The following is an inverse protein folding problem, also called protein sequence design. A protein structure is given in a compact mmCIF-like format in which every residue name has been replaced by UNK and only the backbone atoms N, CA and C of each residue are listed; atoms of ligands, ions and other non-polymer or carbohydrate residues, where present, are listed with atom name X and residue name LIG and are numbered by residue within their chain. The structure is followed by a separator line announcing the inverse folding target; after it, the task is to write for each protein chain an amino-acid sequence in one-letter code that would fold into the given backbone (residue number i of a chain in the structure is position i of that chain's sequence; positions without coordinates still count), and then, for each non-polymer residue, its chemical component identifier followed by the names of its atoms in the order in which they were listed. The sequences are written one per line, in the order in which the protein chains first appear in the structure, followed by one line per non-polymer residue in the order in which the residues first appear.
data_IF_772525783997
#
_entry.id   IF_772525783997
#
_cell.length_a   1.000
_cell.length_b   1.000
_cell.length_c   1.000
_cell.angle_alpha   90.00
_cell.angle_beta   90.00
_cell.angle_gamma   90.00
#
_symmetry.space_group_name_H-M   'P 1'
#
loop_
_entity.id
_entity.type
_entity.pdbx_description
1 polymer ?
#
# COMPACT_ATOMS: atom_id res chain seq x y z
N UNK A 1 -2.10 11.42 -38.95
CA UNK A 1 -3.43 11.25 -38.85
C UNK A 1 -4.00 11.94 -37.41
N UNK A 2 -4.87 12.77 -37.67
CA UNK A 2 -4.83 13.37 -36.31
C UNK A 2 -6.73 12.40 -36.22
N UNK A 3 -6.36 11.74 -35.76
CA UNK A 3 -7.32 10.51 -35.10
C UNK A 3 -8.56 11.56 -34.29
N UNK A 4 -10.02 11.74 -34.37
CA UNK A 4 -11.33 12.65 -33.95
C UNK A 4 -11.11 12.08 -32.20
N UNK A 5 -10.58 12.80 -31.57
CA UNK A 5 -10.68 12.55 -30.43
C UNK A 5 -11.93 12.28 -29.74
N UNK A 6 -11.99 10.76 -29.03
CA UNK A 6 -13.32 10.58 -28.60
C UNK A 6 -13.88 11.85 -27.79
N UNK A 7 -15.13 11.51 -27.54
CA UNK A 7 -16.06 12.25 -26.96
C UNK A 7 -16.18 12.02 -25.50
N UNK A 8 -15.80 13.21 -24.05
CA UNK A 8 -16.49 12.96 -22.91
C UNK A 8 -17.66 12.12 -22.70
N UNK A 9 -17.66 11.16 -21.93
CA UNK A 9 -19.02 10.58 -21.03
C UNK A 9 -19.21 11.03 -20.02
N UNK A 10 -20.82 11.12 -19.64
CA UNK A 10 -21.30 11.55 -18.25
C UNK A 10 -21.58 10.35 -17.31
N UNK A 11 -21.02 9.20 -16.45
CA UNK A 11 -21.53 8.23 -15.98
C UNK A 11 -22.17 8.44 -14.08
N UNK A 12 -22.96 8.01 -14.03
CA UNK A 12 -23.45 7.87 -12.73
C UNK A 12 -22.94 6.43 -11.92
N UNK A 13 -22.46 7.29 -11.21
CA UNK A 13 -21.68 5.96 -9.94
C UNK A 13 -21.92 6.08 -8.87
N UNK A 14 -22.63 5.84 -7.69
CA UNK A 14 -22.77 6.08 -6.09
C UNK A 14 -24.04 7.12 -6.27
N UNK A 15 -24.60 7.71 -7.12
CA UNK A 15 -25.62 8.73 -7.41
C UNK A 15 -25.14 9.74 -7.41
N UNK A 16 -24.23 10.10 -8.30
CA UNK A 16 -23.07 11.22 -8.38
C UNK A 16 -22.65 11.14 -10.02
N UNK A 17 -23.24 11.89 -10.61
CA UNK A 17 -22.70 12.41 -12.27
C UNK A 17 -20.90 12.40 -12.34
N UNK A 18 -20.11 11.31 -12.93
CA UNK A 18 -18.61 11.71 -12.97
C UNK A 18 -18.16 11.83 -14.24
N UNK A 19 -17.76 13.06 -14.93
CA UNK A 19 -17.38 12.81 -16.22
C UNK A 19 -16.51 12.15 -16.38
N UNK A 20 -16.15 11.49 -17.87
CA UNK A 20 -15.05 10.63 -17.93
C UNK A 20 -14.43 11.76 -19.72
N UNK A 21 -13.24 12.34 -19.49
CA UNK A 21 -12.90 12.78 -20.60
C UNK A 21 -11.41 12.25 -20.80
N UNK A 22 -11.06 12.44 -22.10
CA UNK A 22 -10.42 11.89 -23.30
C UNK A 22 -10.35 10.56 -22.87
N UNK A 23 -11.52 9.31 -23.30
CA UNK A 23 -11.41 8.41 -22.50
C UNK A 23 -10.10 7.19 -23.25
N UNK A 24 -10.25 7.77 -25.26
CA UNK A 24 -9.07 7.26 -25.43
C UNK A 24 -7.79 7.23 -25.47
N UNK A 25 -7.34 7.91 -24.32
CA UNK A 25 -5.71 8.43 -24.26
C UNK A 25 -5.37 6.90 -23.63
N UNK A 26 -4.26 6.73 -24.23
CA UNK A 26 -3.48 5.54 -23.96
C UNK A 26 -2.86 5.94 -22.44
N UNK A 27 -3.16 4.88 -21.32
CA UNK A 27 -2.05 5.00 -19.82
C UNK A 27 -1.28 3.84 -20.03
N UNK A 28 -1.34 2.84 -20.27
CA UNK A 28 -0.17 1.86 -20.36
C UNK A 28 -0.01 1.31 -22.18
N UNK A 29 0.74 2.01 -22.38
CA UNK A 29 1.53 1.84 -23.67
C UNK A 29 1.79 0.40 -24.29
N UNK A 30 2.11 -0.06 -23.48
CA UNK A 30 2.50 -1.50 -23.75
C UNK A 30 1.74 -2.83 -23.84
N UNK A 31 0.17 -2.22 -22.55
CA UNK A 31 -0.50 -3.05 -23.20
C UNK A 31 -1.91 -2.64 -23.85
N UNK A 32 -1.25 -1.55 -23.93
CA UNK A 32 -2.60 -0.48 -24.93
C UNK A 32 -3.84 -0.48 -24.31
N UNK A 33 -4.03 -0.38 -22.80
CA UNK A 33 -5.03 0.56 -22.14
C UNK A 33 -5.26 1.54 -21.89
N UNK A 34 -6.22 2.13 -22.35
CA UNK A 34 -6.58 3.08 -22.30
C UNK A 34 -7.62 3.87 -21.07
N UNK A 35 -7.23 5.91 -20.72
CA UNK A 35 -8.23 5.85 -19.46
C UNK A 35 -9.41 5.19 -19.33
N UNK A 36 -10.37 4.91 -20.12
CA UNK A 36 -11.68 3.99 -20.32
C UNK A 36 -11.14 2.95 -18.85
N UNK A 37 -10.18 2.57 -19.66
CA UNK A 37 -10.31 1.15 -19.63
C UNK A 37 -9.69 1.21 -17.79
N UNK A 38 -8.79 1.98 -17.20
CA UNK A 38 -8.47 2.76 -15.87
C UNK A 38 -10.00 2.64 -15.38
N UNK A 39 -10.10 3.96 -15.81
CA UNK A 39 -11.81 4.15 -15.53
C UNK A 39 -12.72 3.02 -14.84
N UNK A 40 -13.21 2.14 -15.82
CA UNK A 40 -14.02 1.18 -15.99
C UNK A 40 -13.34 -0.19 -15.25
N UNK A 41 -12.01 -0.26 -14.66
CA UNK A 41 -11.54 -1.16 -13.93
C UNK A 41 -12.19 -0.88 -12.90
N UNK A 42 -11.34 0.14 -12.00
CA UNK A 42 -11.69 0.87 -10.25
C UNK A 42 -13.36 0.83 -10.49
N UNK A 43 -14.61 0.78 -11.35
CA UNK A 43 -15.69 0.64 -11.24
C UNK A 43 -16.06 -0.43 -10.63
N UNK A 44 -15.64 -1.83 -11.71
CA UNK A 44 -15.85 -2.84 -11.97
C UNK A 44 -15.36 -3.82 -10.41
N UNK A 45 -13.75 -3.24 -9.74
CA UNK A 45 -13.83 -3.88 -8.89
C UNK A 45 -14.22 -2.73 -7.36
N UNK A 46 -15.53 -2.43 -7.29
CA UNK A 46 -15.82 -1.36 -6.81
C UNK A 46 -16.13 -1.62 -5.04
N UNK A 47 -16.99 -2.97 -5.20
CA UNK A 47 -16.89 -3.22 -3.46
C UNK A 47 -15.70 -3.53 -2.69
N UNK A 48 -14.56 -3.93 -3.64
CA UNK A 48 -13.18 -4.57 -2.84
C UNK A 48 -12.38 -3.17 -2.80
N UNK A 49 -12.50 -2.75 -3.46
CA UNK A 49 -11.43 -1.14 -3.43
C UNK A 49 -11.88 -0.52 -2.69
N UNK A 50 -13.17 -0.61 -2.18
CA UNK A 50 -13.96 0.45 -1.20
C UNK A 50 -14.12 0.08 -0.06
N UNK A 51 -13.14 -1.40 0.03
CA UNK A 51 -13.03 -2.08 1.63
C UNK A 51 -11.18 -1.71 1.82
N UNK A 52 -10.58 -1.42 0.89
CA UNK A 52 -9.31 -0.77 1.10
C UNK A 52 -9.27 0.67 1.01
N UNK A 53 -10.36 1.84 0.39
CA UNK A 53 -10.32 2.84 0.65
C UNK A 53 -11.38 3.79 1.32
N UNK A 54 -12.78 3.15 1.99
CA UNK A 54 -13.68 3.71 2.69
C UNK A 54 -13.45 4.61 3.95
N UNK A 55 -13.19 5.57 3.96
CA UNK A 55 -13.07 6.79 4.90
C UNK A 55 -11.79 6.64 5.21
N UNK A 56 -11.06 6.29 4.48
CA UNK A 56 -9.30 6.40 4.58
C UNK A 56 -9.35 7.77 3.61
N UNK A 57 -8.20 8.90 4.36
CA UNK A 57 -7.11 10.08 3.59
C UNK A 57 -6.25 9.15 2.62
N UNK A 58 -6.36 9.45 1.03
CA UNK A 58 -5.52 8.77 0.25
C UNK A 58 -4.61 9.46 -0.37
N UNK A 59 -3.52 9.46 -0.20
CA UNK A 59 -2.69 10.25 -1.46
C UNK A 59 -2.68 9.43 -2.94
N UNK A 60 -2.77 10.44 -3.99
CA UNK A 60 -3.07 9.77 -5.74
C UNK A 60 -1.79 9.84 -6.45
N UNK A 61 -1.25 8.95 -6.62
CA UNK A 61 -0.26 8.57 -7.70
C UNK A 61 -1.27 8.83 -8.95
N UNK A 62 -0.66 9.91 -9.51
CA UNK A 62 -0.85 10.71 -10.77
C UNK A 62 -0.09 10.49 -11.83
N UNK A 63 -1.05 10.05 -13.34
CA UNK A 63 -0.05 9.69 -14.80
C UNK A 63 -1.08 10.59 -15.74
N UNK A 64 -1.44 11.70 -15.84
CA UNK A 64 -1.77 12.66 -16.41
C UNK A 64 -2.20 11.98 -18.23
N UNK A 65 -0.88 11.68 -18.24
CA UNK A 65 -0.14 11.56 -20.10
C UNK A 65 -0.14 10.29 -20.14
N UNK A 66 -0.36 8.86 -19.25
CA UNK A 66 0.06 7.67 -18.89
C UNK A 66 0.94 7.73 -18.31
N UNK A 67 1.99 5.97 -17.87
CA UNK A 67 2.57 5.76 -16.95
C UNK A 67 3.98 5.91 -17.68
N UNK A 68 4.20 6.68 -18.83
CA UNK A 68 5.68 7.14 -19.42
C UNK A 68 5.51 8.50 -19.41
N UNK A 69 4.61 8.96 -19.07
CA UNK A 69 4.73 10.69 -19.15
C UNK A 69 4.86 11.38 -17.54
N UNK A 70 4.66 12.54 -17.69
CA UNK A 70 4.84 13.18 -16.10
C UNK A 70 4.12 12.45 -14.90
N UNK A 71 4.73 12.28 -13.54
CA UNK A 71 4.24 11.73 -12.58
C UNK A 71 4.24 12.70 -11.45
N UNK A 72 2.90 12.77 -10.65
CA UNK A 72 3.20 13.32 -9.17
C UNK A 72 2.34 12.57 -8.26
N UNK A 73 2.63 12.75 -7.11
CA UNK A 73 1.92 12.51 -6.08
C UNK A 73 1.03 13.87 -5.48
N UNK A 74 -0.46 13.65 -5.47
CA UNK A 74 -1.20 14.83 -4.95
C UNK A 74 -1.98 14.26 -3.66
N UNK A 75 -1.25 14.57 -2.71
CA UNK A 75 -1.67 14.92 -1.06
C UNK A 75 -2.63 15.76 -0.67
N UNK A 76 -2.85 16.76 -1.25
CA UNK A 76 -3.31 17.98 -0.67
C UNK A 76 -4.93 17.66 -2.30
N UNK A 77 -6.34 17.78 -1.63
CA UNK A 77 -7.21 18.11 -2.95
C UNK A 77 -7.03 19.66 -3.45
N UNK A 78 -7.03 19.71 -4.30
CA UNK A 78 -7.45 21.59 -5.09
C UNK A 78 -8.56 21.81 -4.59
N UNK A 79 -8.11 23.64 -4.54
CA UNK A 79 -9.42 23.89 -3.93
C UNK A 79 -10.36 24.65 -5.07
N UNK A 80 -10.19 24.49 -6.25
CA UNK A 80 -10.79 24.83 -7.37
C UNK A 80 -11.11 23.66 -8.52
N UNK A 81 -12.12 23.40 -8.80
CA UNK A 81 -12.65 22.51 -9.76
C UNK A 81 -13.21 20.84 -9.35
N UNK A 82 -13.54 21.03 -7.64
CA UNK A 82 -13.51 19.78 -7.11
C UNK A 82 -15.07 19.67 -7.08
N UNK A 83 -15.67 18.59 -7.43
CA UNK A 83 -17.12 18.43 -7.28
C UNK A 83 -17.29 18.70 -5.58
N UNK A 84 -18.69 19.26 -5.13
CA UNK A 84 -19.07 19.60 -3.80
C UNK A 84 -19.27 18.52 -3.31
N UNK A 85 -19.37 17.68 -3.96
CA UNK A 85 -19.91 15.77 -3.16
C UNK A 85 -18.56 15.08 -2.54
N UNK A 86 -16.92 15.45 -3.08
CA UNK A 86 -15.69 15.41 -2.66
C UNK A 86 -15.51 15.08 -1.43
N UNK A 87 -15.48 14.23 -0.35
CA UNK A 87 -15.36 14.32 1.17
C UNK A 87 -13.16 14.04 1.21
N UNK A 88 -13.04 15.13 2.17
CA UNK A 88 -11.34 15.09 2.47
C UNK A 88 -11.59 15.19 3.93
N UNK A 89 -10.21 14.40 4.34
CA UNK A 89 -9.84 14.77 5.49
C UNK A 89 -8.44 15.22 5.93
N UNK A 90 -8.16 15.86 6.95
CA UNK A 90 -6.89 16.66 7.22
C UNK A 90 -5.72 15.53 7.80
N UNK A 91 -4.69 15.54 7.16
CA UNK A 91 -3.66 14.70 7.66
C UNK A 91 -2.48 15.75 8.21
N UNK A 92 -2.02 15.37 9.17
CA UNK A 92 -0.30 16.15 9.67
C UNK A 92 0.13 15.04 9.10
N UNK A 93 1.58 15.69 8.57
CA UNK A 93 2.47 15.05 7.88
C UNK A 93 4.23 15.06 9.08
N UNK A 94 4.81 13.91 9.18
CA UNK A 94 6.20 14.10 9.48
C UNK A 94 6.69 15.82 9.91
N UNK A 95 6.43 16.45 9.11
CA UNK A 95 6.65 18.29 9.36
C UNK A 95 6.25 18.67 9.89
N UNK A 96 4.97 18.13 10.16
CA UNK A 96 4.40 19.40 10.89
C UNK A 96 3.10 20.11 10.03
N UNK A 97 3.48 20.00 8.63
CA UNK A 97 2.32 20.48 7.63
C UNK A 97 1.19 19.70 7.45
N UNK A 98 0.37 19.96 7.11
CA UNK A 98 -1.10 19.60 7.39
C UNK A 98 -1.66 19.63 5.43
N UNK A 99 -2.35 18.45 5.35
CA UNK A 99 -3.03 18.46 4.25
C UNK A 99 -4.50 17.96 4.60
N UNK A 100 -5.77 18.56 3.70
CA UNK A 100 -6.94 18.28 3.46
C UNK A 100 -6.62 16.78 2.12
N UNK A 101 -6.58 15.57 2.29
CA UNK A 101 -6.22 14.71 1.24
C UNK A 101 -7.65 14.21 0.74
N UNK A 102 -7.75 13.26 -0.50
CA UNK A 102 -8.98 12.95 -0.79
C UNK A 102 -9.44 11.58 0.69
N UNK A 103 -10.77 11.81 0.53
CA UNK A 103 -11.37 10.55 1.59
C UNK A 103 -12.30 10.04 1.00
N UNK A 104 -12.36 8.73 0.20
CA UNK A 104 -13.50 7.92 -0.24
C UNK A 104 -14.60 7.91 0.25
N UNK A 105 -15.92 8.51 0.12
CA UNK A 105 -16.78 7.87 0.87
C UNK A 105 -17.75 6.86 -0.10
N UNK A 106 -17.40 6.80 -0.97
CA UNK A 106 -18.11 6.07 -1.79
C UNK A 106 -17.22 5.80 -3.44
N UNK A 107 -18.13 4.80 -3.95
CA UNK A 107 -17.06 4.85 -4.77
C UNK A 107 -16.81 5.78 -6.64
N UNK A 108 -17.64 6.45 -6.05
CA UNK A 108 -17.70 8.27 -7.65
C UNK A 108 -16.46 8.81 -6.75
N UNK A 109 -15.99 8.66 -5.45
CA UNK A 109 -14.79 9.32 -5.19
C UNK A 109 -13.47 8.55 -6.24
N UNK A 110 -13.74 7.65 -6.56
CA UNK A 110 -12.59 6.54 -6.81
C UNK A 110 -12.54 7.09 -8.30
N UNK A 111 -13.84 7.04 -8.59
CA UNK A 111 -14.04 7.76 -9.81
C UNK A 111 -13.55 8.61 -10.49
N UNK A 112 -13.82 9.70 -9.36
CA UNK A 112 -13.14 10.86 -9.63
C UNK A 112 -11.54 10.43 -9.98
N UNK A 113 -11.05 10.50 -9.26
CA UNK A 113 -9.57 10.37 -8.81
C UNK A 113 -9.25 9.70 -10.34
N UNK A 114 -9.90 8.90 -10.51
CA UNK A 114 -9.54 7.74 -11.66
C UNK A 114 -9.43 8.65 -13.01
N UNK A 115 -10.35 9.54 -13.35
CA UNK A 115 -10.46 10.57 -14.16
C UNK A 115 -9.39 11.88 -14.12
N UNK A 116 -9.06 12.21 -12.57
CA UNK A 116 -7.83 13.13 -13.01
C UNK A 116 -6.87 12.53 -13.07
N UNK A 117 -6.81 11.04 -13.66
CA UNK A 117 -5.44 10.30 -13.84
C UNK A 117 -4.73 9.63 -13.02
N UNK A 118 -5.43 9.42 -11.92
CA UNK A 118 -4.85 9.04 -10.88
C UNK A 118 -4.80 6.84 -11.11
N UNK A 119 -3.52 6.17 -11.09
CA UNK A 119 -3.12 5.14 -11.41
C UNK A 119 -3.54 4.59 -10.25
N UNK A 120 -2.23 5.00 -9.36
CA UNK A 120 -2.63 4.29 -7.91
C UNK A 120 -2.55 4.66 -6.85
N UNK A 121 -4.08 4.33 -6.00
CA UNK A 121 -4.27 4.91 -4.62
C UNK A 121 -3.21 3.98 -3.53
N UNK A 122 -2.86 5.55 -2.90
CA UNK A 122 -1.77 5.00 -1.38
C UNK A 122 -2.62 5.58 0.08
N UNK A 123 -3.62 4.86 0.46
CA UNK A 123 -4.27 4.61 1.60
C UNK A 123 -3.60 5.18 2.86
N UNK A 124 -3.87 5.73 3.66
CA UNK A 124 -3.21 5.66 5.17
C UNK A 124 -3.94 4.50 5.88
N UNK A 125 -2.87 4.06 7.15
CA UNK A 125 -3.67 2.93 7.44
C UNK A 125 -4.68 3.55 8.75
N UNK A 126 -5.26 4.70 8.50
CA UNK A 126 -6.02 5.70 9.48
C UNK A 126 -7.36 5.39 8.78
N UNK A 127 -8.56 5.93 9.28
CA UNK A 127 -10.32 6.40 8.66
C UNK A 127 -9.76 7.90 9.45
N UNK A 128 -10.96 8.62 8.91
CA UNK A 128 -10.95 9.97 8.76
C UNK A 128 -11.43 10.42 10.70
N UNK A 129 -12.63 9.56 11.12
CA UNK A 129 -12.84 9.53 12.52
C UNK A 129 -11.50 9.87 13.34
N UNK A 130 -10.61 9.08 13.15
CA UNK A 130 -9.15 9.22 14.21
C UNK A 130 -8.05 9.29 13.07
N UNK A 131 -7.45 10.16 12.87
CA UNK A 131 -6.46 10.22 12.15
C UNK A 131 -5.07 9.99 12.51
N UNK A 132 -4.80 9.78 13.84
CA UNK A 132 -3.78 9.43 14.70
C UNK A 132 -3.85 7.99 15.16
N UNK A 133 -4.62 7.37 15.05
CA UNK A 133 -4.90 6.10 15.53
C UNK A 133 -4.79 5.07 14.31
N UNK A 134 -3.93 4.60 13.66
CA UNK A 134 -3.90 3.11 12.50
C UNK A 134 -4.81 2.06 13.60
N UNK A 135 -5.37 1.58 12.39
CA UNK A 135 -6.75 0.38 12.33
C UNK A 135 -6.17 -0.21 11.47
N UNK A 136 -4.77 -0.20 10.74
CA UNK A 136 -3.80 -1.22 10.48
C UNK A 136 -3.23 -1.34 10.56
N UNK A 137 -2.13 -2.68 10.78
CA UNK A 137 -0.84 -2.91 10.69
C UNK A 137 -0.34 -3.62 9.63
N UNK A 138 0.17 -3.06 8.84
CA UNK A 138 1.05 -3.46 7.13
C UNK A 138 2.49 -4.16 6.92
N UNK A 139 1.87 -4.99 7.15
CA UNK A 139 4.05 -6.00 6.92
C UNK A 139 4.07 -5.88 5.34
N UNK A 140 5.48 -5.52 5.31
CA UNK A 140 5.76 -5.32 3.64
C UNK A 140 7.19 -6.29 3.61
N UNK A 141 6.78 -7.34 3.05
CA UNK A 141 7.68 -8.19 2.68
C UNK A 141 8.57 -8.17 1.04
N UNK A 142 9.28 -7.26 1.22
CA UNK A 142 10.59 -6.93 -0.10
C UNK A 142 11.47 -7.82 -0.28
N UNK A 143 11.86 -8.23 -1.89
CA UNK A 143 12.54 -8.90 -2.39
C UNK A 143 13.56 -8.16 -2.38
N UNK A 144 14.91 -8.70 -2.01
CA UNK A 144 15.91 -8.17 -2.38
C UNK A 144 16.87 -8.25 -3.54
N UNK A 145 17.41 -8.17 -4.12
CA UNK A 145 18.64 -8.20 -4.68
C UNK A 145 18.97 -9.86 -4.80
N UNK A 146 18.97 -10.64 -5.45
CA UNK A 146 18.79 -11.89 -5.23
C UNK A 146 17.84 -12.93 -4.84
N UNK A 147 16.61 -12.05 -4.79
CA UNK A 147 15.57 -12.54 -4.07
C UNK A 147 14.58 -12.39 -5.31
N UNK A 148 13.44 -12.81 -5.16
CA UNK A 148 12.15 -12.90 -5.78
C UNK A 148 11.01 -12.70 -4.99
N UNK A 149 9.73 -12.85 -5.91
CA UNK A 149 8.44 -13.07 -5.17
C UNK A 149 8.13 -14.44 -4.36
N UNK A 150 9.04 -15.50 -5.33
CA UNK A 150 8.55 -16.79 -4.11
C UNK A 150 9.00 -16.75 -3.12
N UNK A 151 10.62 -16.06 -2.79
CA UNK A 151 11.43 -15.66 -1.54
C UNK A 151 10.18 -15.19 -1.03
N UNK A 152 9.39 -13.94 -1.28
CA UNK A 152 8.35 -13.18 0.16
C UNK A 152 7.38 -13.81 -0.12
N UNK A 153 7.04 -14.88 -0.90
CA UNK A 153 5.84 -15.89 -0.65
C UNK A 153 6.10 -17.21 0.47
N UNK A 154 7.56 -17.59 0.33
CA UNK A 154 7.93 -17.88 1.62
C UNK A 154 8.12 -17.11 3.14
N UNK A 155 8.58 -15.90 3.39
CA UNK A 155 8.33 -15.21 4.06
C UNK A 155 7.01 -14.98 4.47
N UNK A 156 5.93 -15.45 3.67
CA UNK A 156 4.60 -14.54 3.98
C UNK A 156 3.92 -16.04 4.79
N UNK A 157 4.58 -16.93 4.26
CA UNK A 157 4.04 -18.47 5.08
C UNK A 157 5.00 -18.32 6.31
N UNK A 158 6.16 -18.20 6.63
CA UNK A 158 6.53 -18.13 8.07
C UNK A 158 6.16 -16.92 8.83
N UNK A 159 5.35 -15.53 8.03
CA UNK A 159 4.61 -14.69 9.03
C UNK A 159 3.53 -15.02 9.20
N UNK A 160 2.57 -16.22 8.17
CA UNK A 160 1.30 -16.81 8.82
C UNK A 160 1.47 -17.46 9.70
N UNK A 161 2.51 -18.69 10.10
CA UNK A 161 2.83 -19.18 11.32
C UNK A 161 2.84 -18.54 12.61
N UNK A 162 3.89 -17.80 12.28
CA UNK A 162 3.25 -16.22 14.07
C UNK A 162 2.44 -15.72 13.89
N UNK A 163 1.75 -15.32 13.27
CA UNK A 163 0.37 -14.83 13.15
C UNK A 163 -0.53 -15.62 13.88
N UNK A 164 -0.86 -17.10 13.33
CA UNK A 164 -1.80 -18.69 13.80
C UNK A 164 -0.91 -18.20 15.13
N UNK A 165 0.31 -18.65 15.55
CA UNK A 165 0.63 -18.38 17.14
C UNK A 165 0.23 -17.25 17.98
N UNK A 166 -0.02 -16.19 17.56
CA UNK A 166 -0.50 -14.66 18.12
C UNK A 166 -1.80 -15.10 18.07
N UNK A 167 -2.91 -16.13 17.40
CA UNK A 167 -4.07 -15.89 16.99
C UNK A 167 -4.90 -14.51 16.29
N UNK A 168 -4.17 -14.11 15.37
CA UNK A 168 -4.35 -13.09 14.68
C UNK A 168 -5.01 -13.28 13.16
N UNK A 169 -5.79 -12.42 12.41
CA UNK A 169 -5.46 -12.92 11.16
C UNK A 169 -4.73 -12.04 10.27
N UNK A 170 -4.29 -12.80 9.05
CA UNK A 170 -3.34 -11.91 8.29
C UNK A 170 -4.55 -11.77 7.02
N UNK A 171 -4.03 -10.58 6.30
CA UNK A 171 -4.80 -10.51 4.95
C UNK A 171 -4.00 -10.24 3.93
N UNK A 172 -3.23 -11.19 3.40
CA UNK A 172 -2.04 -10.99 2.13
C UNK A 172 -2.58 -10.84 0.91
N UNK A 173 -1.98 -9.67 0.06
CA UNK A 173 -1.96 -9.39 -1.05
C UNK A 173 -0.46 -9.06 -1.95
N UNK A 174 -0.60 -9.62 -3.27
CA UNK A 174 0.39 -9.33 -4.21
C UNK A 174 0.33 -7.71 -3.92
N UNK A 175 1.98 -7.00 -3.65
CA UNK A 175 2.24 -5.87 -4.43
C UNK A 175 1.86 -5.77 -5.80
N UNK A 176 1.59 -6.23 -6.82
CA UNK A 176 1.79 -5.86 -7.99
C UNK A 176 3.00 -5.63 -8.64
N UNK A 177 4.05 -5.78 -7.52
CA UNK A 177 5.26 -5.58 -7.89
C UNK A 177 6.04 -6.79 -7.92
N UNK A 178 7.32 -6.85 -7.18
CA UNK A 178 7.94 -8.45 -6.65
C UNK A 178 7.88 -8.72 -5.31
N UNK A 179 7.06 -7.94 -4.42
CA UNK A 179 6.72 -7.90 -3.05
C UNK A 179 5.43 -8.58 -2.31
N UNK A 180 5.13 -8.76 -1.25
CA UNK A 180 4.23 -9.53 -0.75
C UNK A 180 3.40 -8.27 0.81
N UNK A 181 2.30 -8.13 0.40
CA UNK A 181 2.06 -7.40 1.85
C UNK A 181 0.90 -7.52 2.50
N UNK A 182 1.24 -7.50 3.84
CA UNK A 182 -0.10 -8.52 4.67
C UNK A 182 -0.56 -7.65 5.39
N UNK A 183 -2.01 -7.53 5.53
CA UNK A 183 -2.57 -6.38 6.53
C UNK A 183 -3.04 -7.16 8.28
N UNK A 184 -2.64 -6.81 9.05
CA UNK A 184 -3.81 -6.71 10.29
C UNK A 184 -4.73 -5.52 10.83
N UNK A 185 -5.96 -5.91 11.00
CA UNK A 185 -7.11 -5.37 11.09
C UNK A 185 -6.42 -4.77 13.11
N UNK A 186 -6.55 -3.83 13.30
CA UNK A 186 -6.03 -3.65 14.54
C UNK A 186 -7.39 -2.37 15.18
N UNK A 187 -7.49 -2.87 16.75
CA UNK A 187 -8.29 -1.73 17.23
C UNK A 187 -7.41 -0.10 17.48
N UNK A 188 -8.31 0.67 16.79
CA UNK A 188 -7.74 2.20 16.48
C UNK A 188 -7.70 2.65 18.26
N UNK A 189 -6.83 2.21 18.56
CA UNK A 189 -6.38 2.43 19.99
C UNK A 189 -4.85 3.05 20.19
N UNK A 190 -3.78 2.68 19.18
CA UNK A 190 -2.22 2.99 19.22
C UNK A 190 -2.05 3.97 18.29
N UNK A 191 -1.11 4.76 18.68
CA UNK A 191 -0.32 5.72 18.06
C UNK A 191 0.31 4.85 17.18
N UNK A 192 0.82 5.86 15.92
CA UNK A 192 1.56 5.25 14.75
C UNK A 192 3.20 5.16 15.60
N UNK A 193 3.62 5.42 16.29
CA UNK A 193 4.81 5.06 17.18
C UNK A 193 4.46 3.96 17.61
N UNK A 194 3.71 3.33 18.60
CA UNK A 194 3.26 2.15 19.23
C UNK A 194 2.83 1.24 17.91
N UNK A 195 2.40 1.16 16.83
CA UNK A 195 2.09 0.43 15.63
C UNK A 195 3.18 -0.04 14.74
N UNK A 196 4.24 0.69 15.17
CA UNK A 196 5.20 0.71 14.23
C UNK A 196 6.73 0.36 15.20
N UNK A 197 6.07 0.70 16.05
CA UNK A 197 7.29 -0.38 17.60
C UNK A 197 6.59 -2.00 17.73
N UNK A 198 5.49 -2.30 17.57
CA UNK A 198 5.03 -3.56 17.12
C UNK A 198 5.25 -4.25 15.86
N UNK A 199 5.68 -3.61 14.55
CA UNK A 199 6.11 -4.05 13.40
C UNK A 199 7.48 -4.51 13.45
N UNK A 200 7.96 -3.78 14.55
CA UNK A 200 9.49 -3.99 14.28
C UNK A 200 9.90 -5.22 15.26
N UNK A 201 9.02 -5.29 16.01
CA UNK A 201 8.65 -6.60 17.10
C UNK A 201 8.44 -7.80 16.32
N UNK A 202 7.49 -7.82 15.79
CA UNK A 202 6.75 -8.97 14.73
C UNK A 202 8.05 -9.33 13.87
N UNK A 203 8.68 -7.97 12.97
CA UNK A 203 9.75 -8.53 11.92
C UNK A 203 10.85 -9.05 12.67
N UNK A 204 11.66 -8.83 13.46
CA UNK A 204 12.47 -9.18 14.24
C UNK A 204 12.14 -10.99 14.53
N UNK A 205 11.36 -10.84 15.22
CA UNK A 205 10.91 -12.15 15.78
C UNK A 205 10.89 -13.20 14.32
N UNK A 206 10.68 -12.80 13.47
CA UNK A 206 10.19 -13.14 12.11
C UNK A 206 11.85 -13.65 11.61
N UNK A 207 13.05 -12.68 11.82
CA UNK A 207 14.15 -12.58 11.37
C UNK A 207 14.96 -13.27 11.82
N UNK A 208 14.79 -13.44 13.55
CA UNK A 208 14.96 -14.20 14.71
C UNK A 208 14.75 -16.05 14.04
N UNK A 209 13.92 -16.35 13.62
CA UNK A 209 13.50 -17.86 13.16
C UNK A 209 13.92 -18.27 11.50
N UNK A 210 14.23 -17.17 11.02
CA UNK A 210 14.16 -17.12 9.65
C UNK A 210 15.62 -16.30 9.17
N UNK A 211 16.95 -16.61 9.44
CA UNK A 211 17.82 -15.09 9.62
C UNK A 211 18.33 -15.65 8.33
N UNK A 212 18.20 -16.67 7.32
CA UNK A 212 18.85 -17.16 6.08
C UNK A 212 18.02 -15.85 4.72
N UNK A 213 16.26 -15.62 5.35
CA UNK A 213 15.35 -15.57 4.67
C UNK A 213 14.97 -14.27 4.59
N UNK A 214 14.99 -13.85 5.96
CA UNK A 214 14.48 -12.27 6.31
C UNK A 214 15.48 -11.48 6.89
N UNK A 215 15.21 -10.30 6.70
CA UNK A 215 16.13 -9.11 7.93
C UNK A 215 15.57 -8.27 7.99
N UNK A 216 15.77 -7.39 8.89
CA UNK A 216 15.42 -6.00 9.11
C UNK A 216 16.42 -4.78 9.20
N UNK A 217 17.39 -5.29 8.70
CA UNK A 217 18.34 -4.23 8.50
C UNK A 217 18.33 -3.33 7.57
N UNK A 218 18.53 -2.05 8.32
CA UNK A 218 18.13 -0.63 7.48
C UNK A 218 19.07 -0.35 6.33
N UNK A 219 20.20 -0.47 6.54
CA UNK A 219 21.28 -0.09 5.68
C UNK A 219 21.24 -1.51 4.51
N UNK A 220 20.77 -1.25 2.75
CA UNK A 220 20.97 -1.46 1.55
C UNK A 220 21.88 -3.05 1.46
N UNK A 221 23.53 -2.05 1.97
CA UNK A 221 24.53 -3.35 1.91
C UNK A 221 24.62 -4.65 3.32
N UNK A 222 23.64 -4.40 4.02
CA UNK A 222 23.71 -5.48 5.14
C UNK A 222 22.64 -6.46 4.97
N UNK A 223 21.93 -5.82 3.99
CA UNK A 223 20.50 -7.06 4.16
C UNK A 223 20.83 -8.53 3.32
N UNK A 224 21.61 -8.28 2.39
CA UNK A 224 22.13 -9.76 1.65
C UNK A 224 21.02 -9.85 0.43
N UNK A 225 21.49 -11.22 -0.32
CA UNK A 225 20.06 -11.81 -0.36
C UNK A 225 18.83 -12.12 0.44
N UNK A 226 17.85 -11.27 0.76
CA UNK A 226 16.93 -11.70 2.02
C UNK A 226 16.37 -10.31 1.58
N UNK A 227 14.96 -11.05 2.33
CA UNK A 227 13.56 -10.49 1.79
C UNK A 227 13.66 -9.21 3.10
N UNK A 228 13.11 -7.74 2.82
CA UNK A 228 13.57 -7.25 3.72
C UNK A 228 12.05 -7.16 4.12
N UNK A 229 11.81 -7.14 5.84
CA UNK A 229 10.47 -6.06 6.10
C UNK A 229 10.82 -4.81 6.44
N UNK A 230 9.91 -4.33 5.51
CA UNK A 230 9.97 -2.71 5.53
C UNK A 230 8.89 -2.22 6.54
N UNK A 231 9.50 -2.30 7.99
CA UNK A 231 9.03 -1.93 9.23
C UNK A 231 8.57 -0.44 8.98
N UNK A 232 9.43 0.08 8.06
CA UNK A 232 9.00 1.61 8.23
C UNK A 232 7.72 2.37 7.23
N UNK A 233 6.87 1.17 6.79
CA UNK A 233 6.09 1.26 5.83
C UNK A 233 4.41 2.09 6.89
N UNK A 234 4.99 1.51 8.28
CA UNK A 234 4.11 1.82 9.43
C UNK A 234 4.43 3.02 10.10
N UNK A 235 5.24 3.70 9.63
CA UNK A 235 5.38 5.23 9.61
C UNK A 235 4.79 6.21 9.05
N UNK A 236 4.29 7.65 9.80
CA UNK A 236 3.09 8.19 9.04
C UNK A 236 3.60 8.24 7.14
N UNK A 237 3.15 9.29 6.66
CA UNK A 237 3.19 9.51 5.10
C UNK A 237 4.07 8.99 4.11
N UNK A 238 3.46 7.08 4.26
CA UNK A 238 4.53 6.03 3.72
C UNK A 238 3.28 5.54 2.61
N UNK A 239 3.91 5.57 1.35
CA UNK A 239 2.80 4.79 0.14
C UNK A 239 3.50 3.49 0.53
N UNK A 240 2.19 2.87 0.33
CA UNK A 240 1.74 1.04 -0.09
C UNK A 240 0.48 1.22 -0.89
N UNK A 241 0.32 0.68 -1.70
CA UNK A 241 -0.56 0.37 -3.15
C UNK A 241 -1.63 -0.21 -2.00
N UNK A 242 -3.32 0.76 -1.71
CA UNK A 242 -4.13 0.00 -1.52
C UNK A 242 -4.58 -1.61 -2.20
N UNK A 243 -5.13 -2.57 -1.41
CA UNK A 243 -5.87 -3.52 -2.22
C UNK A 243 -6.79 -3.42 -3.75
N UNK A 244 -6.91 -3.87 -4.79
CA UNK A 244 -7.46 -3.58 -5.70
C UNK A 244 -6.88 -2.52 -6.93
N UNK A 245 -5.63 -1.70 -6.17
CA UNK A 245 -4.65 -0.50 -6.93
C UNK A 245 -4.28 -0.89 -7.85
N UNK A 246 -4.14 -0.64 -9.39
CA UNK A 246 -3.39 -0.67 -9.92
C UNK A 246 -1.69 -0.01 -9.92
N UNK A 247 -0.86 -0.65 -10.47
CA UNK A 247 0.27 -0.54 -10.07
C UNK A 247 0.85 0.34 -11.38
N UNK A 248 1.63 1.13 -11.66
CA UNK A 248 2.08 1.67 -12.49
C UNK A 248 3.57 1.57 -13.03
N UNK A 249 3.39 0.21 -13.64
CA UNK A 249 3.98 -0.25 -14.49
C UNK A 249 3.69 -0.99 -15.76
N UNK A 250 4.72 -1.50 -16.75
CA UNK A 250 4.61 -1.59 -17.72
C UNK A 250 2.96 -3.40 -18.01
N UNK A 251 3.45 -3.75 -17.12
CA UNK A 251 2.50 -4.73 -16.95
C UNK A 251 1.29 -4.72 -16.80
N UNK A 252 0.39 -3.35 -16.06
CA UNK A 252 -0.76 -3.08 -15.76
C UNK A 252 -1.16 -3.80 -14.84
N UNK A 253 -0.18 -4.37 -13.51
CA UNK A 253 -0.22 -5.57 -12.64
C UNK A 253 -1.44 -4.50 -11.32
N UNK A 254 -2.25 -5.24 -11.05
CA UNK A 254 -2.75 -4.93 -9.57
C UNK A 254 -2.32 -5.54 -8.38
N UNK A 255 -2.09 -4.21 -7.08
CA UNK A 255 -2.05 -5.10 -5.89
C UNK A 255 -3.26 -5.84 -5.38
N UNK A 256 -3.24 -7.09 -5.23
CA UNK A 256 -4.61 -8.29 -5.40
C UNK A 256 -4.58 -8.96 -4.17
N UNK A 257 -5.61 -9.11 -3.67
CA UNK A 257 -6.35 -9.61 -2.19
C UNK A 257 -6.13 -11.40 -3.13
N UNK A 258 -5.26 -12.55 -2.22
CA UNK A 258 -5.84 -13.53 -2.64
C UNK A 258 -6.02 -14.42 -1.11
N UNK A 259 -6.23 -15.57 -1.16
CA UNK A 259 -6.11 -16.06 -0.15
C UNK A 259 -4.90 -17.01 0.32
N UNK A 260 -4.42 -17.31 1.89
CA UNK A 260 -3.22 -17.84 2.45
C UNK A 260 -2.76 -18.92 1.13
N UNK A 261 -3.67 -19.80 1.06
CA UNK A 261 -2.98 -20.73 0.24
C UNK A 261 -3.36 -20.64 -0.87
N UNK A 262 -3.67 -20.03 -1.61
CA UNK A 262 -3.83 -19.60 -2.65
C UNK A 262 -2.26 -18.74 -3.35
N UNK A 263 -1.87 -17.85 -1.99
CA UNK A 263 -1.07 -16.90 -2.49
C UNK A 263 0.79 -18.18 -2.97
N UNK A 264 0.62 -19.52 -2.67
CA UNK A 264 2.05 -19.88 -2.82
C UNK A 264 1.61 -20.41 -4.24
N UNK A 265 0.84 -20.51 -4.92
CA UNK A 265 0.04 -20.69 -6.31
C UNK A 265 0.02 -19.69 -7.47
N UNK A 266 0.35 -18.11 -7.46
CA UNK A 266 -0.01 -17.35 -8.01
C UNK A 266 1.44 -16.48 -8.57
N UNK A 267 1.65 -16.20 -9.69
CA UNK A 267 2.27 -14.87 -9.97
C UNK A 267 1.60 -13.34 -9.76
N UNK A 268 2.37 -12.48 -9.50
CA UNK A 268 1.81 -11.14 -9.64
C UNK A 268 1.52 -10.79 -10.77
N UNK A 269 1.85 -11.59 -12.05
CA UNK A 269 1.25 -10.80 -13.33
C UNK A 269 -0.10 -12.05 -13.66
N UNK A 270 -0.50 -12.94 -13.01
CA UNK A 270 -1.46 -13.37 -13.47
C UNK A 270 -2.81 -12.47 -13.17
N UNK A 271 -2.28 -11.60 -12.14
CA UNK A 271 -2.76 -9.74 -11.89
C UNK A 271 -3.07 -8.79 -12.83
N UNK A 272 -4.00 -8.34 -13.48
CA UNK A 272 -3.83 -7.17 -14.31
C UNK A 272 -4.86 -6.72 -14.09
N UNK A 273 -4.86 -5.02 -15.05
CA UNK A 273 -6.19 -4.92 -15.14
C UNK A 273 -7.82 -5.58 -15.75
N UNK A 274 -7.41 -6.41 -16.25
CA UNK A 274 -8.14 -6.89 -17.33
C UNK A 274 -8.45 -8.44 -16.43
N UNK A 275 -7.32 -9.05 -16.01
CA UNK A 275 -8.12 -10.35 -15.10
C UNK A 275 -8.49 -9.66 -13.56
N UNK A 276 -8.23 -9.07 -13.16
CA UNK A 276 -8.91 -8.80 -11.73
C UNK A 276 -10.48 -8.80 -11.40
N UNK A 277 -11.07 -7.81 -12.55
CA UNK A 277 -12.72 -7.74 -12.28
C UNK A 277 -13.45 -9.07 -12.69
N UNK A 278 -12.93 -9.99 -13.50
CA UNK A 278 -13.81 -11.50 -13.99
C UNK A 278 -13.09 -12.27 -12.37
N UNK A 279 -12.20 -12.50 -11.89
CA UNK A 279 -11.57 -13.16 -10.67
C UNK A 279 -12.59 -12.80 -9.41
N UNK A 280 -12.64 -11.36 -8.94
CA UNK A 280 -13.67 -10.75 -7.78
C UNK A 280 -14.94 -11.33 -8.45
N UNK A 281 -15.59 -11.59 -9.84
CA UNK A 281 -16.49 -11.48 -10.29
C UNK A 281 -16.83 -12.81 -9.70
N UNK A 282 -16.14 -14.07 -9.66
CA UNK A 282 -16.33 -15.32 -9.84
C UNK A 282 -16.17 -15.41 -8.63
N UNK A 283 -15.01 -15.34 -7.92
CA UNK A 283 -14.83 -16.14 -6.54
C UNK A 283 -15.26 -15.08 -5.17
N UNK A 284 -15.28 -13.70 -4.96
CA UNK A 284 -15.18 -12.57 -4.04
C UNK A 284 -14.50 -11.89 -3.62
N UNK A 285 -14.58 -11.74 -2.67
CA UNK A 285 -13.53 -10.78 -2.15
C UNK A 285 -12.38 -11.47 -1.22
N UNK A 286 -11.31 -11.79 -1.66
CA UNK A 286 -10.61 -12.44 -0.53
C UNK A 286 -10.21 -11.66 1.23
N UNK A 287 -10.31 -10.94 1.10
CA UNK A 287 -10.30 -9.50 2.60
C UNK A 287 -11.72 -9.16 2.76
N UNK A 288 -12.93 -10.26 1.96
CA UNK A 288 -14.46 -9.07 3.03
C UNK A 288 -14.26 -9.38 4.10
N UNK A 289 -14.05 -10.13 4.90
CA UNK A 289 -14.26 -10.22 6.73
C UNK A 289 -12.97 -9.47 7.35
N UNK A 290 -12.14 -8.78 6.66
CA UNK A 290 -11.04 -7.74 7.58
C UNK A 290 -11.38 -6.76 8.36
N UNK A 291 -12.49 -6.52 8.21
CA UNK A 291 -13.03 -5.26 9.38
C UNK A 291 -13.43 -6.18 10.36
N UNK A 292 -13.72 -7.78 10.58
CA UNK A 292 -14.46 -8.28 11.85
C UNK A 292 -14.69 -8.21 12.79
N UNK A 293 -12.80 -8.36 13.05
CA UNK A 293 -12.65 -9.20 14.51
C UNK A 293 -10.55 -7.96 14.24
N UNK A 294 -11.00 -6.83 14.62
CA UNK A 294 -10.21 -6.10 15.25
C UNK A 294 -8.99 -6.61 16.43
N UNK A 295 -7.87 -7.02 16.29
CA UNK A 295 -6.99 -7.49 16.78
C UNK A 295 -6.48 -6.03 17.95
N UNK A 296 -5.79 -6.62 19.16
CA UNK A 296 -5.11 -6.29 20.37
C UNK A 296 -3.85 -6.11 20.08
N UNK A 297 -2.90 -5.44 19.80
CA UNK A 297 -1.34 -5.50 19.22
C UNK A 297 -0.52 -5.53 21.22
N UNK A 298 -1.15 -4.97 21.97
CA UNK A 298 -0.62 -5.39 23.46
C UNK A 298 0.24 -6.48 23.42
N UNK A 299 0.46 -7.72 22.74
CA UNK A 299 1.50 -8.80 22.94
C UNK A 299 2.61 -8.71 21.78
N UNK A 300 2.61 -7.90 20.81
CA UNK A 300 3.96 -7.32 20.17
C UNK A 300 4.37 -6.25 20.96
N UNK A 301 3.77 -5.11 21.23
CA UNK A 301 3.99 -4.24 22.22
C UNK A 301 4.74 -4.92 23.38
N UNK A 302 4.70 -5.81 24.39
CA UNK A 302 5.26 -6.72 25.03
C UNK A 302 6.48 -7.30 24.52
N UNK A 303 6.30 -7.84 23.39
CA UNK A 303 7.73 -7.94 23.04
C UNK A 303 8.56 -6.98 22.33
N UNK A 304 8.20 -6.12 22.11
CA UNK A 304 8.95 -4.64 21.90
C UNK A 304 9.59 -4.32 23.04
N UNK A 305 8.49 -4.28 24.29
CA UNK A 305 9.69 -4.09 25.44
C UNK A 305 10.24 -5.15 25.87
N UNK A 306 10.48 -6.07 25.77
CA UNK A 306 11.13 -7.51 25.67
C UNK A 306 12.57 -7.49 25.20
N UNK A 307 12.20 -6.88 23.64
CA UNK A 307 13.35 -6.50 22.79
C UNK A 307 14.24 -5.25 23.12
N UNK A 308 13.93 -4.39 23.41
CA UNK A 308 14.01 -3.09 24.17
C UNK A 308 15.06 -3.19 25.61
N UNK A 309 14.60 -4.47 26.50
CA UNK A 309 14.98 -4.35 27.62
C UNK A 309 16.48 -5.54 27.16
N UNK A 310 16.68 -6.03 26.30
CA UNK A 310 17.65 -6.54 25.62
C UNK A 310 18.52 -6.02 24.59
N UNK A 311 18.61 -4.34 25.08
CA UNK A 311 19.43 -3.60 23.97
C UNK A 311 19.00 -3.52 22.40
N UNK A 312 18.19 -4.27 21.81
CA UNK A 312 17.49 -4.26 20.74
C UNK A 312 16.57 -2.88 20.83
N UNK A 313 16.74 -1.56 21.02
CA UNK A 313 15.50 -0.65 21.16
C UNK A 313 15.00 -0.28 19.82
N UNK A 314 14.83 1.22 19.10
CA UNK A 314 13.89 1.50 18.49
C UNK A 314 14.96 1.06 16.88
N UNK A 315 14.29 0.68 15.99
CA UNK A 315 15.58 1.22 14.13
C UNK A 315 14.92 2.38 13.80
N UNK A 316 16.08 2.74 12.74
CA UNK A 316 16.36 3.90 12.18
C UNK A 316 14.99 4.48 11.08
N UNK A 317 14.12 5.39 11.53
CA UNK A 317 13.08 5.67 10.27
C UNK A 317 14.03 6.54 8.88
N UNK A 318 13.12 6.75 8.36
CA UNK A 318 13.68 7.31 7.12
C UNK A 318 13.97 8.59 7.43
N UNK A 319 15.18 8.93 6.88
CA UNK A 319 16.16 10.37 6.45
C UNK A 319 15.16 11.26 6.53
N UNK A 320 14.40 11.64 6.11
CA UNK A 320 13.64 12.96 5.91
C UNK A 320 12.71 13.37 6.84
N UNK A 321 12.24 12.31 8.10
CA UNK A 321 11.86 12.15 8.99
C UNK A 321 12.24 12.75 10.11
N UNK A 322 11.39 13.81 11.11
CA UNK A 322 12.23 13.98 12.41
C UNK A 322 12.65 13.12 13.09
N UNK A 323 13.58 13.32 14.17
CA UNK A 323 14.55 12.29 14.79
C UNK A 323 13.33 12.28 15.93
N UNK A 324 13.36 10.47 16.24
CA UNK A 324 12.60 10.17 17.60
C UNK A 324 13.24 10.13 18.97
N UNK A 325 12.02 9.43 20.17
CA UNK A 325 13.21 8.99 21.48
C UNK A 325 13.35 7.58 21.20
N UNK A 326 14.31 7.39 21.16
CA UNK A 326 15.28 6.29 21.58
C UNK A 326 15.57 5.81 20.03
N UNK A 327 15.49 6.86 19.22
CA UNK A 327 15.77 6.47 17.67
C UNK A 327 17.32 6.19 18.25
N UNK A 328 18.16 5.14 17.53
CA UNK A 328 20.03 4.72 17.25
C UNK A 328 19.89 6.49 16.35
N UNK A 329 21.29 6.73 16.36
CA UNK A 329 21.60 7.60 15.89
C UNK A 329 21.74 7.37 13.76
N UNK A 330 21.18 7.82 13.44
CA UNK A 330 20.94 7.91 11.88
C UNK A 330 22.66 8.20 11.69
N UNK A 331 23.35 7.47 10.72
CA UNK A 331 23.97 7.69 10.46
C UNK A 331 23.86 8.13 9.25
N UNK A 332 24.55 9.01 8.05
CA UNK A 332 24.54 9.59 6.95
C UNK A 332 24.60 8.49 5.82
N UNK A 333 23.92 8.10 5.17
CA UNK A 333 23.72 6.75 4.12
C UNK A 333 25.42 6.95 3.43
N UNK A 334 26.50 5.99 3.95
CA UNK A 334 27.39 6.24 3.25
C UNK A 334 27.59 6.40 2.11
N UNK A 335 28.72 6.93 2.02
CA UNK A 335 29.07 7.99 0.98
C UNK A 335 30.00 7.01 0.20
N UNK A 336 29.61 5.75 -0.38
CA UNK A 336 30.25 4.43 -0.76
C UNK A 336 29.73 5.04 -2.49
N UNK A 337 30.56 5.88 -3.02
CA UNK A 337 30.36 6.28 -4.50
C UNK A 337 31.68 5.10 -5.20
N UNK A 338 32.00 3.94 -4.64
CA UNK A 338 33.22 3.48 -5.11
C UNK A 338 33.39 2.03 -5.61
N UNK A 339 32.06 1.24 -5.07
CA UNK A 339 31.79 -0.03 -5.75
C UNK A 339 31.45 -0.09 -7.03
N UNK A 340 32.44 0.21 -7.73
CA UNK A 340 32.70 -0.58 -8.70
C UNK A 340 31.88 -1.94 -9.32
N UNK A 341 30.39 -2.03 -9.59
CA UNK A 341 29.78 -2.97 -10.42
C UNK A 341 30.73 -3.68 -11.01
N UNK A 342 31.10 -5.45 -10.61
CA UNK A 342 31.80 -6.38 -11.20
C UNK A 342 30.56 -7.14 -11.68
#
# INVERSE_FOLDING_TARGET
MGGTKAAAEEIEVAGHTVRLSSPDRVIFPQRGFTKADVFHYYLSVGEGIMRALRDRPTTLQRFPEGIEGEMFFQKRVPTRGVPPWIRTAEISFPSGRKAAELCPADLAHVAWAAQMGTVVFHAWPVRAADVDRPDELRIDLDPQPGTDFADAVTAAGELRALLDELGVAGWPKTSGGRGVHVYLRIQPRWTFVEVRRATIALARELERRRPELVTTAWWKEERGSRVFVDFNQMARDRTIACAYSLRANARATVSTPVDWDELTQVDPDDFDLRSVPARLAGRGDPHAGIDDAPWDISPLLAWAERDAAAGQGDLPYPPEYPKMPGEPKRVQPSKDRDRKTT
#
